data_IF_828608360827
#
_entry.id   IF_828608360827
#
_cell.length_a   1.000
_cell.length_b   1.000
_cell.length_c   1.000
_cell.angle_alpha   90.00
_cell.angle_beta   90.00
_cell.angle_gamma   90.00
#
_symmetry.space_group_name_H-M   'P 1'
#
loop_
_entity.id
_entity.type
_entity.pdbx_description
1 polymer ?
#
# COMPACT_ATOMS: atom_id res chain seq x y z
N UNK A 1 -21.98 -11.97 16.56
CA UNK A 1 -20.85 -12.65 15.74
C UNK A 1 -19.23 -12.78 15.82
N UNK A 2 -18.54 -13.42 15.48
CA UNK A 2 -16.96 -13.64 15.56
C UNK A 2 -16.54 -13.67 14.40
N UNK A 3 -15.50 -12.59 13.62
CA UNK A 3 -15.22 -12.19 12.41
C UNK A 3 -13.74 -12.97 12.49
N UNK A 4 -13.14 -12.75 13.11
CA UNK A 4 -11.61 -13.55 13.63
C UNK A 4 -11.05 -14.43 14.44
N UNK A 5 -9.69 -15.06 14.29
CA UNK A 5 -8.90 -14.82 15.78
C UNK A 5 -7.63 -14.74 15.62
N UNK A 6 -6.92 -14.82 16.75
CA UNK A 6 -5.64 -14.60 17.21
C UNK A 6 -4.74 -16.06 16.46
N UNK A 7 -3.80 -16.20 15.36
CA UNK A 7 -3.33 -17.24 15.41
C UNK A 7 -1.83 -16.95 15.91
N UNK A 8 -1.57 -17.83 16.96
CA UNK A 8 -0.25 -17.49 17.84
C UNK A 8 1.19 -17.83 17.35
N UNK A 9 1.30 -18.85 16.54
CA UNK A 9 1.69 -19.46 16.55
C UNK A 9 2.28 -18.87 14.88
N UNK A 10 1.72 -18.13 14.43
CA UNK A 10 2.09 -17.45 13.11
C UNK A 10 2.11 -16.30 13.64
N UNK A 11 1.99 -15.48 14.43
CA UNK A 11 1.62 -14.03 15.03
C UNK A 11 0.86 -13.16 13.91
N UNK A 12 -0.42 -13.96 13.13
CA UNK A 12 -0.84 -13.05 12.61
C UNK A 12 -2.25 -13.34 13.63
N UNK A 13 -3.32 -12.44 12.68
CA UNK A 13 -4.69 -12.09 12.71
C UNK A 13 -5.53 -12.53 11.74
N UNK A 14 -6.09 -14.16 11.86
CA UNK A 14 -6.63 -14.20 11.01
C UNK A 14 -8.61 -13.80 10.82
N UNK A 15 -9.14 -13.45 10.08
CA UNK A 15 -10.13 -12.78 9.42
C UNK A 15 -10.75 -13.84 8.30
N UNK A 16 -12.02 -14.67 8.90
CA UNK A 16 -12.58 -15.44 8.52
C UNK A 16 -13.96 -14.78 7.59
N UNK A 17 -14.63 -13.93 7.25
CA UNK A 17 -14.71 -13.61 6.58
C UNK A 17 -14.85 -12.04 6.00
N UNK A 18 -15.71 -11.72 5.00
CA UNK A 18 -14.62 -10.26 4.55
C UNK A 18 -15.42 -9.11 4.32
N UNK A 19 -16.84 -9.55 5.41
CA UNK A 19 -17.80 -8.40 5.42
C UNK A 19 -17.83 -7.90 6.94
N UNK A 20 -16.85 -7.26 7.71
CA UNK A 20 -16.46 -7.00 9.04
C UNK A 20 -16.90 -5.79 9.00
N UNK A 21 -17.24 -5.30 9.97
CA UNK A 21 -18.31 -4.05 10.59
C UNK A 21 -17.53 -3.06 10.18
N UNK A 22 -16.19 -2.47 9.97
CA UNK A 22 -15.24 -1.56 9.24
C UNK A 22 -14.21 -2.60 8.34
N UNK A 23 -13.66 -2.02 7.56
CA UNK A 23 -12.51 -2.22 6.77
C UNK A 23 -11.22 -2.81 7.92
N UNK A 24 -10.97 -3.34 8.31
CA UNK A 24 -9.99 -4.14 9.18
C UNK A 24 -8.71 -4.08 8.62
N UNK A 25 -7.61 -3.15 8.76
CA UNK A 25 -6.82 -2.55 8.21
C UNK A 25 -5.08 -3.91 8.66
N UNK A 26 -4.23 -3.64 7.70
CA UNK A 26 -2.89 -4.14 8.12
C UNK A 26 -1.71 -3.19 7.36
N UNK A 27 -0.49 -2.73 8.10
CA UNK A 27 0.56 -2.18 6.90
C UNK A 27 1.60 -3.20 6.30
N UNK A 28 1.93 -2.49 4.95
CA UNK A 28 2.70 -3.11 4.84
C UNK A 28 4.42 -1.66 5.01
N UNK A 29 5.36 -2.64 4.87
CA UNK A 29 6.54 -1.70 4.23
C UNK A 29 7.37 -1.39 5.53
N UNK A 30 8.38 -0.21 5.35
CA UNK A 30 9.40 0.05 5.94
C UNK A 30 9.35 1.78 6.32
N UNK A 31 10.11 2.55 6.60
CA UNK A 31 10.57 3.74 6.35
C UNK A 31 10.62 4.17 5.23
N UNK A 32 10.89 3.61 4.56
CA UNK A 32 10.94 4.20 2.99
C UNK A 32 9.60 4.06 2.27
N UNK A 33 9.11 3.36 2.25
CA UNK A 33 8.11 2.59 1.51
C UNK A 33 6.49 2.36 2.88
N UNK A 34 5.44 2.79 2.98
CA UNK A 34 4.35 2.83 3.63
C UNK A 34 3.18 2.30 2.52
N UNK A 35 2.16 1.17 2.70
CA UNK A 35 1.21 1.01 2.39
C UNK A 35 0.13 0.65 3.99
N UNK A 36 -1.26 0.68 3.61
CA UNK A 36 -2.32 0.78 4.52
C UNK A 36 -2.96 -0.63 3.05
N UNK A 37 -3.40 -1.78 4.03
CA UNK A 37 -3.97 -2.69 3.36
C UNK A 37 -5.38 -3.22 4.12
N UNK A 38 -6.60 -3.24 3.93
CA UNK A 38 -7.58 -3.72 4.13
C UNK A 38 -8.00 -5.15 3.96
N UNK A 39 -8.58 -5.87 4.72
CA UNK A 39 -8.77 -7.15 4.50
C UNK A 39 -9.40 -7.94 3.31
N UNK A 40 -9.82 -6.57 2.75
CA UNK A 40 -10.23 -6.68 0.85
C UNK A 40 -9.79 -6.14 0.05
N UNK A 41 -8.36 -5.83 0.15
CA UNK A 41 -6.86 -5.07 -0.34
C UNK A 41 -7.20 -3.75 -0.54
N UNK A 42 -8.11 -3.37 0.07
CA UNK A 42 -8.68 -1.91 -0.15
C UNK A 42 -7.40 -0.75 0.60
N UNK A 43 -6.88 0.12 0.12
CA UNK A 43 -6.16 1.34 0.69
C UNK A 43 -5.17 2.07 -0.20
N UNK A 44 -4.10 2.54 0.43
CA UNK A 44 -3.01 3.50 -0.34
C UNK A 44 -1.69 3.00 -0.21
N UNK A 45 -0.79 3.49 -0.94
CA UNK A 45 0.53 3.56 -0.80
C UNK A 45 0.96 4.55 -0.92
N UNK A 46 2.33 4.68 -0.35
CA UNK A 46 3.20 6.44 -0.59
C UNK A 46 4.24 5.73 -0.40
N UNK A 47 5.99 6.54 -1.04
CA UNK A 47 7.26 6.64 -0.72
C UNK A 47 7.61 7.69 0.20
N UNK A 48 7.83 7.25 1.93
CA UNK A 48 8.33 8.43 2.69
C UNK A 48 7.25 9.09 3.35
N UNK A 49 6.44 9.64 2.72
CA UNK A 49 5.43 10.24 2.90
C UNK A 49 4.12 10.51 2.50
N UNK A 50 2.94 10.33 3.49
CA UNK A 50 1.87 10.37 3.46
C UNK A 50 1.10 11.27 2.47
N UNK A 51 1.94 12.30 2.78
CA UNK A 51 1.13 13.55 1.84
C UNK A 51 1.79 13.93 0.59
N UNK A 52 2.75 13.68 0.85
CA UNK A 52 3.77 14.03 -0.65
C UNK A 52 4.79 12.58 -1.39
N UNK A 53 3.82 11.88 -1.46
CA UNK A 53 4.41 10.27 -1.82
C UNK A 53 3.56 9.29 -2.34
N UNK A 54 2.50 10.04 -2.34
CA UNK A 54 1.06 9.14 -2.18
C UNK A 54 1.60 8.82 -4.33
N UNK A 55 1.31 6.73 -4.56
CA UNK A 55 1.18 6.27 -5.68
C UNK A 55 -0.01 5.53 -5.69
N UNK A 56 -0.84 4.51 -4.92
CA UNK A 56 -1.98 4.16 -4.70
C UNK A 56 -3.06 5.44 -4.41
N UNK A 57 -3.95 6.08 -5.07
CA UNK A 57 -5.34 6.26 -4.69
C UNK A 57 -6.17 5.43 -3.37
N UNK A 58 -6.32 6.23 -2.74
CA UNK A 58 -7.56 6.08 -2.01
C UNK A 58 -8.27 6.95 -2.24
N UNK A 59 -10.24 6.75 -2.02
CA UNK A 59 -11.16 8.11 -1.50
C UNK A 59 -11.37 7.51 0.37
N UNK A 60 -11.12 8.40 0.89
CA UNK A 60 -11.43 8.94 2.36
C UNK A 60 -13.02 9.47 2.33
N UNK A 61 -13.53 9.27 3.28
CA UNK A 61 -15.29 9.34 3.65
C UNK A 61 -15.78 9.25 2.44
N UNK A 62 -15.60 7.35 2.14
CA UNK A 62 -16.43 6.87 1.01
C UNK A 62 -16.70 5.54 2.39
N UNK A 63 -18.55 5.10 2.39
CA UNK A 63 -18.77 4.07 2.96
C UNK A 63 -17.90 2.42 2.39
N UNK A 64 -17.36 2.53 1.45
CA UNK A 64 -16.88 1.69 0.98
C UNK A 64 -15.16 2.33 0.83
N UNK A 65 -14.17 0.93 1.14
CA UNK A 65 -13.01 1.15 1.42
C UNK A 65 -12.71 1.06 -0.47
N UNK A 66 -12.56 2.24 -0.73
CA UNK A 66 -12.51 2.28 -2.64
C UNK A 66 -11.01 3.36 -2.64
N UNK A 67 -10.41 3.25 -3.99
CA UNK A 67 -10.15 1.59 -4.45
C UNK A 67 -8.68 1.09 -3.89
N UNK A 68 -8.56 -0.45 -4.49
CA UNK A 68 -7.40 -0.95 -3.68
C UNK A 68 -6.61 -1.44 -4.92
N UNK A 69 -5.88 -2.74 -4.14
CA UNK A 69 -5.01 -3.89 -5.28
C UNK A 69 -5.56 -4.53 -5.57
N UNK A 70 -6.44 -4.85 -6.86
CA UNK A 70 -7.25 -5.59 -7.18
C UNK A 70 -6.94 -6.53 -8.39
N UNK A 71 -7.33 -7.48 -7.81
CA UNK A 71 -6.79 -8.55 -9.41
C UNK A 71 -8.38 -9.24 -9.59
N UNK A 72 -8.73 -9.00 -10.91
CA UNK A 72 -10.28 -9.62 -11.20
C UNK A 72 -9.63 -11.08 -11.92
N UNK A 73 -10.46 -11.90 -11.47
CA UNK A 73 -10.70 -12.90 -12.73
C UNK A 73 -11.66 -13.47 -13.43
N UNK A 74 -11.74 -13.65 -14.76
CA UNK A 74 -12.78 -14.06 -15.75
C UNK A 74 -12.65 -15.04 -16.26
N UNK A 75 -13.85 -15.81 -16.08
CA UNK A 75 -13.65 -17.23 -16.74
C UNK A 75 -13.86 -17.01 -18.44
N UNK A 76 -13.27 -17.72 -19.46
CA UNK A 76 -13.31 -17.63 -20.82
C UNK A 76 -14.41 -18.37 -21.46
N UNK A 77 -14.64 -19.40 -20.23
CA UNK A 77 -15.79 -20.05 -21.37
C UNK A 77 -17.32 -19.03 -20.78
N UNK A 78 -17.79 -18.93 -19.37
CA UNK A 78 -18.95 -18.45 -18.91
C UNK A 78 -19.17 -17.15 -19.37
N UNK A 79 -17.62 -16.13 -19.31
CA UNK A 79 -17.56 -15.10 -19.04
C UNK A 79 -17.87 -14.05 -17.89
N UNK A 80 -18.44 -15.38 -17.06
CA UNK A 80 -18.13 -14.69 -15.25
C UNK A 80 -17.02 -14.03 -14.48
N UNK A 81 -17.18 -13.26 -13.83
CA UNK A 81 -15.87 -12.63 -13.60
C UNK A 81 -16.18 -12.50 -12.12
N UNK A 82 -15.26 -12.54 -10.99
CA UNK A 82 -15.20 -11.82 -9.71
C UNK A 82 -13.64 -11.44 -9.47
N UNK A 83 -13.39 -11.05 -7.85
CA UNK A 83 -11.97 -10.25 -7.83
C UNK A 83 -11.10 -11.68 -6.32
N UNK A 84 -10.02 -11.25 -6.95
CA UNK A 84 -9.41 -12.33 -5.99
C UNK A 84 -9.75 -12.06 -4.50
N UNK A 85 -9.77 -10.99 -3.99
CA UNK A 85 -10.63 -10.56 -2.33
C UNK A 85 -11.88 -10.55 -3.11
N UNK A 86 -12.51 -10.33 -1.91
CA UNK A 86 -14.42 -10.37 -1.82
C UNK A 86 -14.87 -9.28 -2.59
N UNK A 87 -13.99 -7.94 -1.84
CA UNK A 87 -14.26 -6.16 -3.13
C UNK A 87 -13.37 -6.39 -4.38
N UNK A 88 -13.64 -5.71 -5.03
CA UNK A 88 -14.44 -4.65 -5.52
C UNK A 88 -15.82 -5.47 -6.29
N UNK A 89 -16.03 -6.63 -6.52
CA UNK A 89 -16.86 -7.57 -7.20
C UNK A 89 -17.75 -7.60 -6.18
N UNK A 90 -18.24 -8.06 -4.89
CA UNK A 90 -18.67 -8.32 -3.89
C UNK A 90 -19.82 -9.46 -4.39
N UNK A 91 -19.86 -10.62 -4.94
CA UNK A 91 -19.99 -11.95 -4.99
C UNK A 91 -21.01 -12.52 -3.42
N UNK A 92 -22.02 -13.30 -3.83
CA UNK A 92 -22.88 -13.67 -2.88
C UNK A 92 -21.97 -14.46 -1.75
N UNK A 93 -21.82 -13.99 -0.41
CA UNK A 93 -21.25 -14.98 0.40
C UNK A 93 -21.57 -16.42 0.70
N UNK A 94 -23.26 -16.55 0.48
CA UNK A 94 -23.12 -17.90 0.31
C UNK A 94 -22.52 -18.78 -0.81
N UNK A 95 -21.68 -18.25 -1.84
CA UNK A 95 -20.91 -19.00 -3.34
C UNK A 95 -19.38 -18.51 -3.27
N UNK A 96 -19.59 -17.39 -2.54
CA UNK A 96 -18.16 -17.33 -2.33
C UNK A 96 -17.20 -16.96 -0.80
N UNK A 97 -16.02 -17.79 -0.79
CA UNK A 97 -15.26 -18.21 0.61
C UNK A 97 -14.22 -16.87 0.33
N UNK A 98 -13.49 -16.29 1.69
CA UNK A 98 -12.70 -15.64 1.56
C UNK A 98 -11.92 -15.78 3.52
N UNK A 99 -10.43 -16.01 3.28
CA UNK A 99 -10.02 -15.73 4.53
C UNK A 99 -8.93 -14.66 4.45
N UNK A 100 -8.74 -13.61 5.23
CA UNK A 100 -7.79 -12.48 5.18
C UNK A 100 -6.81 -12.92 6.56
N UNK A 101 -5.25 -13.59 6.23
CA UNK A 101 -4.50 -12.90 7.26
C UNK A 101 -3.12 -11.97 7.32
N UNK A 102 -3.35 -11.21 8.17
CA UNK A 102 -2.89 -9.83 8.33
C UNK A 102 -1.67 -10.42 9.29
N UNK A 103 -0.75 -10.66 8.61
CA UNK A 103 0.56 -10.74 9.92
C UNK A 103 1.39 -9.19 9.96
N UNK A 104 2.40 -9.38 10.49
CA UNK A 104 3.44 -8.24 10.78
C UNK A 104 4.33 -7.94 9.23
N UNK A 105 3.88 -6.63 8.91
CA UNK A 105 4.39 -6.57 7.64
C UNK A 105 3.78 -6.84 5.96
N UNK A 106 2.72 -8.19 6.22
CA UNK A 106 2.66 -8.77 5.29
C UNK A 106 1.26 -9.35 5.61
N UNK A 107 0.29 -8.86 3.92
CA UNK A 107 -0.91 -9.72 4.47
C UNK A 107 -1.25 -10.75 2.89
N UNK A 108 -1.40 -12.09 3.79
CA UNK A 108 -2.17 -13.23 2.57
C UNK A 108 -3.82 -13.11 2.67
N UNK A 109 -4.36 -13.15 1.58
CA UNK A 109 -6.02 -13.47 1.20
C UNK A 109 -6.14 -13.98 0.54
N UNK A 110 -7.08 -15.30 0.79
CA UNK A 110 -7.76 -16.60 0.34
C UNK A 110 -8.87 -16.64 -0.15
N UNK A 111 -9.38 -16.17 -1.19
CA UNK A 111 -10.79 -16.52 -1.98
C UNK A 111 -11.06 -18.31 -2.56
N UNK A 112 -12.25 -18.20 -2.62
CA UNK A 112 -12.62 -19.77 -3.53
C UNK A 112 -14.27 -19.09 -3.89
N UNK A 113 -14.57 -19.56 -5.38
CA UNK A 113 -15.42 -19.20 -5.74
C UNK A 113 -15.32 -19.91 -7.07
N UNK A 114 -16.62 -20.59 -7.69
CA UNK A 114 -16.72 -21.26 -8.99
C UNK A 114 -15.38 -22.24 -9.14
N UNK A 115 -15.35 -23.29 -8.24
CA UNK A 115 -13.93 -23.89 -7.84
C UNK A 115 -12.50 -23.37 -8.15
N UNK A 116 -11.97 -22.50 -8.21
CA UNK A 116 -11.07 -21.89 -8.13
C UNK A 116 -11.12 -21.25 -7.18
N UNK A 117 -9.50 -21.59 -6.62
CA UNK A 117 -8.75 -20.66 -5.35
C UNK A 117 -7.94 -19.76 -5.80
N UNK A 118 -7.45 -18.84 -4.71
CA UNK A 118 -6.75 -18.00 -4.71
C UNK A 118 -5.93 -17.21 -3.56
N UNK A 119 -4.86 -17.59 -3.52
CA UNK A 119 -4.06 -17.35 -2.27
C UNK A 119 -3.07 -15.91 -3.22
N UNK A 120 -3.32 -14.52 -2.53
CA UNK A 120 -2.64 -13.07 -2.53
C UNK A 120 -1.72 -12.66 -1.27
N UNK A 121 -0.60 -12.90 -1.96
CA UNK A 121 0.32 -12.56 -0.53
C UNK A 121 0.39 -11.13 -1.18
N UNK A 122 0.35 -9.69 -0.04
CA UNK A 122 0.91 -8.41 -0.62
C UNK A 122 1.81 -8.15 0.51
N UNK A 123 3.14 -7.75 0.34
CA UNK A 123 4.09 -7.24 1.02
C UNK A 123 5.01 -6.17 0.17
N UNK A 124 5.85 -5.48 1.32
CA UNK A 124 6.73 -4.64 0.79
C UNK A 124 7.77 -5.19 1.25
N UNK A 125 9.17 -5.58 0.08
CA UNK A 125 10.84 -5.97 0.38
C UNK A 125 11.18 -4.97 1.34
N UNK A 126 11.96 -5.36 2.01
CA UNK A 126 12.56 -4.61 2.80
C UNK A 126 13.79 -3.24 2.61
N UNK A 127 13.58 -1.97 2.72
CA UNK A 127 14.52 -0.86 2.05
C UNK A 127 13.85 -0.56 0.88
N UNK A 128 12.91 -1.07 0.21
CA UNK A 128 12.45 -1.19 -1.39
C UNK A 128 10.83 -0.16 -1.44
N UNK A 129 10.87 0.23 -2.28
CA UNK A 129 10.22 2.23 -2.99
C UNK A 129 9.27 1.02 -3.68
N UNK A 130 8.65 -0.29 -3.50
CA UNK A 130 7.75 -1.24 -4.20
C UNK A 130 6.95 -1.92 -3.44
N UNK A 131 5.86 -2.48 -3.64
CA UNK A 131 5.38 -3.94 -3.19
C UNK A 131 4.94 -4.38 -4.32
N UNK A 132 5.03 -5.94 -3.59
CA UNK A 132 4.76 -7.24 -4.34
C UNK A 132 3.63 -7.47 -4.04
N UNK A 133 2.54 -8.29 -4.72
CA UNK A 133 1.58 -8.64 -5.05
C UNK A 133 1.54 -10.40 -5.50
N UNK A 134 2.00 -11.03 -5.05
CA UNK A 134 1.64 -12.64 -5.36
C UNK A 134 0.38 -13.13 -5.29
N UNK A 135 -0.09 -13.62 -6.64
CA UNK A 135 -0.79 -14.17 -6.61
C UNK A 135 -0.83 -15.64 -6.88
N UNK A 136 -1.12 -16.71 -6.20
CA UNK A 136 -1.15 -18.37 -6.68
C UNK A 136 -3.04 -18.31 -7.15
N UNK A 137 -2.87 -19.15 -8.15
CA UNK A 137 -4.47 -19.76 -8.70
C UNK A 137 -4.75 -21.08 -8.53
N UNK A 138 -5.27 -21.84 -8.23
CA UNK A 138 -5.50 -23.24 -7.68
C UNK A 138 -6.63 -23.67 -9.02
N UNK A 139 -6.77 -24.48 -9.86
CA UNK A 139 -8.36 -25.22 -10.02
C UNK A 139 -8.16 -26.22 -9.72
N UNK A 140 -9.49 -25.99 -9.01
CA UNK A 140 -10.03 -27.08 -7.98
C UNK A 140 -11.32 -28.13 -9.29
N UNK A 141 -11.34 -27.54 -9.85
CA UNK A 141 -12.63 -28.07 -11.08
C UNK A 141 -12.02 -29.83 -11.47
N UNK A 142 -13.01 -30.14 -11.92
CA UNK A 142 -12.62 -31.32 -12.49
C UNK A 142 -12.33 -31.32 -14.15
N UNK A 143 -12.79 -30.09 -14.35
CA UNK A 143 -12.28 -29.82 -16.00
C UNK A 143 -11.11 -28.76 -16.24
N UNK A 144 -10.36 -28.93 -17.12
CA UNK A 144 -9.09 -27.32 -17.85
C UNK A 144 -9.93 -26.30 -17.10
N UNK A 145 -9.50 -25.55 -17.40
CA UNK A 145 -10.18 -23.67 -17.11
C UNK A 145 -9.15 -22.82 -17.47
N UNK A 146 -9.80 -21.84 -17.92
CA UNK A 146 -9.18 -21.08 -19.19
C UNK A 146 -9.82 -19.26 -18.16
N UNK A 147 -8.71 -18.55 -17.34
CA UNK A 147 -9.14 -17.50 -16.95
C UNK A 147 -8.14 -16.12 -17.43
N UNK A 148 -8.89 -15.32 -17.83
CA UNK A 148 -8.28 -13.56 -17.44
C UNK A 148 -7.91 -13.12 -16.68
N UNK A 149 -6.83 -12.75 -15.87
CA UNK A 149 -6.71 -12.28 -14.87
C UNK A 149 -6.03 -10.84 -14.91
N UNK A 150 -6.59 -9.71 -14.63
CA UNK A 150 -6.39 -8.40 -14.57
C UNK A 150 -6.10 -8.04 -13.03
N UNK A 151 -4.51 -7.17 -13.16
CA UNK A 151 -4.12 -6.84 -12.20
C UNK A 151 -4.89 -5.15 -12.28
N UNK A 152 -5.01 -4.29 -11.17
CA UNK A 152 -5.40 -2.89 -11.39
C UNK A 152 -5.21 -2.46 -10.11
N UNK A 153 -4.55 -1.06 -10.67
CA UNK A 153 -4.12 -0.23 -9.30
C UNK A 153 -4.63 0.98 -10.08
N UNK A 154 -5.44 2.01 -9.31
CA UNK A 154 -5.25 3.49 -9.65
C UNK A 154 -4.31 4.14 -9.02
N UNK A 155 -3.65 5.25 -9.99
CA UNK A 155 -2.78 5.80 -9.45
C UNK A 155 -3.60 6.87 -9.26
N UNK A 156 -2.74 7.72 -8.13
CA UNK A 156 -2.87 9.21 -7.77
C UNK A 156 -2.35 10.29 -8.92
N UNK A 157 -3.18 11.09 -9.25
CA UNK A 157 -2.29 11.97 -10.85
C UNK A 157 -1.25 13.08 -9.98
N UNK A 158 -1.13 13.29 -9.06
CA UNK A 158 0.08 13.70 -7.89
C UNK A 158 0.26 13.05 -7.11
N UNK A 159 1.69 13.66 -6.69
CA UNK A 159 2.02 12.92 -5.22
C UNK A 159 1.72 13.63 -4.30
N UNK A 160 1.72 14.98 -4.17
CA UNK A 160 0.87 15.41 -3.14
C UNK A 160 -0.58 15.19 -3.10
N UNK A 161 -0.67 14.65 -1.82
CA UNK A 161 -2.14 14.11 -1.57
C UNK A 161 -3.23 15.41 -1.40
N UNK A 162 -2.82 16.67 -0.94
CA UNK A 162 -3.99 17.81 -1.13
C UNK A 162 -4.17 18.07 -2.40
N UNK A 163 -2.97 18.34 -3.33
CA UNK A 163 -3.60 18.61 -4.71
C UNK A 163 -3.66 17.51 -5.51
N UNK A 164 -3.45 16.15 -5.29
CA UNK A 164 -4.67 15.61 -5.65
C UNK A 164 -5.84 15.18 -5.82
N UNK A 165 -6.21 15.75 -4.45
CA UNK A 165 -8.31 16.09 -4.30
C UNK A 165 -8.68 17.12 -4.50
N UNK A 166 -8.01 18.10 -4.23
CA UNK A 166 -8.40 19.49 -4.68
C UNK A 166 -8.21 20.04 -5.71
N UNK A 167 -7.30 19.90 -6.48
CA UNK A 167 -6.56 20.51 -7.77
C UNK A 167 -7.02 19.92 -8.85
N UNK A 168 -7.91 18.96 -8.91
CA UNK A 168 -8.26 18.05 -10.21
C UNK A 168 -7.86 18.15 -11.18
N UNK A 169 -8.64 19.66 -11.35
CA UNK A 169 -8.56 20.13 -13.11
C UNK A 169 -6.73 20.47 -13.54
N UNK A 170 -5.63 20.82 -12.73
CA UNK A 170 -4.68 20.87 -12.90
C UNK A 170 -4.09 19.59 -13.05
N UNK A 171 -4.25 18.58 -12.17
CA UNK A 171 -3.26 17.38 -12.18
C UNK A 171 -4.04 16.59 -13.22
N UNK A 172 -5.12 16.51 -13.53
CA UNK A 172 -5.33 15.83 -14.62
C UNK A 172 -4.10 16.04 -15.89
N UNK A 173 -4.17 17.18 -16.36
CA UNK A 173 -2.97 17.83 -17.38
C UNK A 173 -1.48 17.16 -16.92
N UNK A 174 -0.83 16.89 -15.54
CA UNK A 174 0.27 16.95 -15.88
C UNK A 174 0.77 15.56 -15.63
N UNK A 175 -0.33 14.49 -15.20
CA UNK A 175 -0.18 12.91 -15.78
C UNK A 175 -0.28 12.38 -16.99
N UNK A 176 0.43 11.27 -17.26
CA UNK A 176 0.52 10.35 -18.57
C UNK A 176 0.52 9.28 -18.25
N UNK A 177 0.19 8.37 -18.93
CA UNK A 177 0.52 6.73 -18.64
C UNK A 177 1.27 6.39 -20.33
N UNK A 178 2.08 5.35 -19.78
CA UNK A 178 2.56 4.71 -21.09
C UNK A 178 3.15 3.06 -20.73
N UNK A 179 2.48 2.05 -22.15
CA UNK A 179 3.11 0.60 -21.37
C UNK A 179 3.94 0.04 -22.30
N UNK A 180 4.75 -0.13 -21.66
CA UNK A 180 6.25 -0.41 -21.97
C UNK A 180 6.39 -2.40 -21.62
N UNK A 181 5.91 -2.81 -22.76
CA UNK A 181 5.97 -4.97 -22.60
C UNK A 181 4.61 -5.15 -21.21
N UNK A 182 5.02 -5.33 -20.39
CA UNK A 182 4.75 -5.95 -19.48
C UNK A 182 4.67 -5.33 -17.81
N UNK A 183 4.97 -3.79 -18.26
CA UNK A 183 4.07 -3.03 -17.26
C UNK A 183 4.16 -1.54 -17.43
N UNK A 184 2.76 -1.25 -16.96
CA UNK A 184 2.83 0.34 -17.31
C UNK A 184 3.38 1.50 -16.40
N UNK A 185 4.28 2.48 -17.31
CA UNK A 185 4.43 3.73 -16.25
C UNK A 185 3.34 4.56 -16.22
N UNK A 186 3.20 5.70 -15.13
CA UNK A 186 2.86 6.62 -15.10
C UNK A 186 3.98 7.86 -14.93
N UNK A 187 4.27 8.87 -15.51
CA UNK A 187 4.62 10.08 -15.77
C UNK A 187 4.45 11.41 -15.09
N UNK A 188 4.61 11.68 -14.45
CA UNK A 188 4.21 12.97 -13.42
C UNK A 188 5.24 14.19 -13.85
N UNK A 189 4.75 15.41 -14.06
CA UNK A 189 5.35 16.08 -14.19
C UNK A 189 4.90 17.41 -13.07
N UNK A 190 5.97 16.89 -11.50
CA UNK A 190 5.48 18.01 -10.87
C UNK A 190 5.33 19.51 -10.98
N UNK A 191 4.64 20.28 -9.83
CA UNK A 191 4.44 21.46 -10.08
C UNK A 191 5.14 21.95 -9.05
N UNK A 192 5.73 21.46 -7.66
CA UNK A 192 5.27 21.63 -6.22
C UNK A 192 6.81 21.72 -6.08
N UNK A 193 8.20 21.27 -7.19
CA UNK A 193 9.51 21.26 -6.21
C UNK A 193 9.96 20.36 -7.69
N UNK A 194 11.53 20.03 -7.46
CA UNK A 194 12.52 19.87 -8.16
C UNK A 194 12.91 19.01 -7.36
N UNK A 195 13.33 17.28 -7.62
CA UNK A 195 13.84 16.57 -7.46
C UNK A 195 15.35 16.88 -6.82
N UNK A 196 16.12 15.88 -6.44
CA UNK A 196 17.44 16.41 -5.84
C UNK A 196 18.78 16.45 -7.04
N UNK A 197 17.93 15.65 -8.84
CA UNK A 197 18.72 16.35 -9.87
C UNK A 197 18.36 17.70 -10.43
N UNK A 198 17.10 18.48 -9.54
CA UNK A 198 16.39 19.40 -10.34
C UNK A 198 15.32 19.21 -11.08
N UNK A 199 14.93 17.88 -11.58
CA UNK A 199 13.89 17.29 -12.64
C UNK A 199 12.60 17.19 -11.65
N UNK A 200 11.71 18.10 -12.11
CA UNK A 200 10.45 17.63 -11.93
C UNK A 200 9.58 16.67 -11.97
N UNK A 201 10.12 15.39 -12.82
CA UNK A 201 9.53 14.31 -13.20
C UNK A 201 9.82 13.55 -12.37
N UNK A 202 8.55 12.87 -12.41
CA UNK A 202 8.41 11.55 -11.36
C UNK A 202 7.94 10.09 -12.05
N UNK A 203 8.38 9.00 -12.12
CA UNK A 203 8.06 7.76 -12.49
C UNK A 203 7.33 7.03 -11.48
N UNK A 204 6.40 6.29 -12.11
CA UNK A 204 5.68 5.28 -11.09
C UNK A 204 5.68 4.35 -12.41
N UNK A 205 5.63 2.70 -11.66
CA UNK A 205 4.93 1.74 -12.25
C UNK A 205 4.23 0.58 -12.05
N UNK A 206 3.27 0.13 -12.40
CA UNK A 206 2.65 -1.26 -12.17
C UNK A 206 2.77 -2.25 -13.20
N UNK A 207 3.11 -3.60 -12.63
CA UNK A 207 3.93 -3.96 -14.18
C UNK A 207 3.84 -5.93 -13.47
N UNK A 208 3.80 -6.59 -13.96
CA UNK A 208 3.82 -8.00 -13.92
C UNK A 208 5.27 -8.71 -14.29
N UNK A 209 5.11 -9.83 -13.61
CA UNK A 209 6.34 -10.88 -13.46
C UNK A 209 5.94 -12.69 -13.51
N UNK A 210 6.46 -13.25 -14.37
CA UNK A 210 5.90 -14.83 -13.76
C UNK A 210 4.95 -14.96 -15.21
N UNK A 211 4.60 -14.02 -16.00
CA UNK A 211 3.19 -14.10 -16.94
C UNK A 211 3.34 -13.39 -17.79
N UNK A 212 2.86 -13.78 -18.99
CA UNK A 212 2.48 -12.80 -20.59
C UNK A 212 1.54 -11.80 -20.03
N UNK A 213 2.13 -10.63 -20.11
CA UNK A 213 1.11 -9.83 -20.63
C UNK A 213 0.55 -9.28 -21.84
N UNK A 214 -0.73 -9.60 -22.45
CA UNK A 214 -1.63 -9.96 -23.20
C UNK A 214 -1.65 -8.11 -24.01
N UNK A 215 -2.38 -7.38 -23.12
CA UNK A 215 -2.72 -5.92 -23.21
C UNK A 215 -3.19 -5.27 -21.74
N UNK A 216 -3.50 -4.16 -22.16
CA UNK A 216 -3.55 -2.60 -20.52
C UNK A 216 -3.94 -1.88 -21.17
N UNK A 217 -4.99 -1.13 -19.67
CA UNK A 217 -5.08 0.28 -19.99
C UNK A 217 -4.60 0.92 -18.90
N UNK A 218 -3.95 2.21 -19.47
CA UNK A 218 -3.08 3.37 -18.55
C UNK A 218 -4.60 4.47 -18.33
N UNK A 219 -5.77 4.29 -18.35
CA UNK A 219 -7.03 5.34 -18.20
C UNK A 219 -8.09 4.68 -17.60
N UNK A 220 -8.45 5.29 -16.94
CA UNK A 220 -9.23 4.86 -15.71
C UNK A 220 -10.62 4.84 -16.14
N UNK A 221 -11.18 6.05 -16.75
CA UNK A 221 -12.28 6.09 -17.38
C UNK A 221 -12.43 5.45 -18.63
N UNK A 222 -11.66 4.81 -18.94
CA UNK A 222 -11.69 3.63 -20.44
C UNK A 222 -11.66 2.23 -19.74
N UNK A 223 -10.85 2.09 -18.75
CA UNK A 223 -11.04 0.82 -18.16
C UNK A 223 -12.17 0.30 -17.35
N UNK A 224 -12.70 1.16 -15.98
CA UNK A 224 -14.58 1.76 -15.79
C UNK A 224 -15.05 1.67 -16.61
N UNK A 225 -15.15 2.26 -17.17
CA UNK A 225 -16.58 2.94 -18.29
C UNK A 225 -17.52 3.94 -18.06
N UNK A 226 -17.94 4.36 -18.38
CA UNK A 226 -19.48 5.60 -18.11
C UNK A 226 -20.32 5.04 -17.19
N UNK A 227 -20.86 5.49 -16.43
CA UNK A 227 -21.66 5.08 -15.06
C UNK A 227 -21.09 3.92 -14.46
N UNK A 228 -20.25 3.22 -14.66
CA UNK A 228 -19.70 1.78 -14.04
C UNK A 228 -18.58 2.27 -12.51
N UNK A 229 -18.43 1.34 -12.16
CA UNK A 229 -17.42 1.25 -10.89
C UNK A 229 -16.91 0.18 -10.74
N UNK A 230 -15.27 0.25 -9.64
CA UNK A 230 -14.81 -0.93 -9.69
C UNK A 230 -15.11 -2.22 -9.68
N UNK A 231 -16.69 -2.55 -9.07
CA UNK A 231 -17.53 -3.90 -9.33
C UNK A 231 -17.33 -4.44 -10.54
N UNK A 232 -17.87 -3.57 -11.44
CA UNK A 232 -18.63 -4.09 -13.05
C UNK A 232 -17.80 -3.26 -14.55
N UNK A 233 -15.98 -3.24 -13.84
CA UNK A 233 -15.23 -2.56 -14.97
C UNK A 233 -15.72 -3.30 -16.16
N UNK A 234 -15.89 -1.92 -17.56
CA UNK A 234 -16.14 -2.47 -18.68
C UNK A 234 -15.28 -3.72 -19.52
N UNK A 235 -13.90 -3.55 -19.09
CA UNK A 235 -12.55 -4.17 -19.79
C UNK A 235 -12.95 -5.46 -19.41
N UNK A 236 -13.03 -5.63 -17.96
CA UNK A 236 -13.43 -6.57 -17.30
C UNK A 236 -14.60 -7.62 -17.97
N UNK A 237 -15.51 -7.29 -17.85
CA UNK A 237 -16.45 -7.55 -18.62
C UNK A 237 -16.33 -8.29 -20.30
N UNK A 238 -16.00 -7.47 -20.73
CA UNK A 238 -15.60 -7.87 -22.26
C UNK A 238 -14.60 -8.51 -22.22
N UNK A 239 -13.85 -8.70 -21.25
CA UNK A 239 -12.75 -9.94 -21.14
C UNK A 239 -11.32 -8.92 -21.45
N UNK A 240 -11.06 -8.00 -22.41
CA UNK A 240 -9.85 -7.74 -22.57
C UNK A 240 -9.69 -6.21 -22.43
N UNK A 241 -8.00 -5.57 -22.24
CA UNK A 241 -8.10 -4.05 -22.45
C UNK A 241 -8.22 -4.01 -23.95
N UNK A 242 -7.80 -2.41 -24.35
CA UNK A 242 -7.93 -1.74 -25.34
C UNK A 242 -6.99 -0.98 -25.74
N UNK A 243 -5.59 -1.47 -24.84
CA UNK A 243 -4.44 -0.49 -24.90
C UNK A 243 -4.46 1.10 -25.23
N UNK A 244 -5.87 1.38 -24.29
CA UNK A 244 -5.75 2.70 -24.06
C UNK A 244 -4.88 3.05 -22.99
N UNK A 245 -3.97 4.55 -23.59
CA UNK A 245 -3.39 4.67 -22.06
C UNK A 245 -3.69 6.65 -21.90
N UNK A 246 -3.84 6.59 -20.71
CA UNK A 246 -3.71 8.03 -20.20
C UNK A 246 -2.79 9.48 -20.68
N UNK A 247 -3.54 10.74 -21.18
CA UNK A 247 -3.36 11.52 -21.32
C UNK A 247 -4.62 12.80 -21.03
N UNK A 248 -4.28 13.35 -20.24
CA UNK A 248 -5.54 14.13 -19.70
C UNK A 248 -6.71 14.21 -18.83
N UNK A 249 -6.25 12.42 -17.98
CA UNK A 249 -7.64 11.69 -17.42
C UNK A 249 -7.28 11.11 -15.90
N UNK A 250 -8.00 10.39 -15.07
CA UNK A 250 -7.27 9.65 -14.47
C UNK A 250 -6.56 8.39 -14.54
N UNK A 251 -5.37 8.23 -13.91
CA UNK A 251 -4.38 7.15 -14.46
C UNK A 251 -4.44 6.05 -13.95
N UNK A 252 -4.66 4.53 -14.57
CA UNK A 252 -4.92 3.13 -14.07
C UNK A 252 -3.65 2.66 -13.77
N UNK A 253 -3.34 1.83 -13.68
CA UNK A 253 -2.34 0.51 -13.96
C UNK A 253 -3.41 -0.69 -14.02
N UNK A 254 -3.84 -0.97 -15.47
CA UNK A 254 -4.43 -2.21 -15.89
C UNK A 254 -4.05 -2.83 -16.53
N UNK A 255 -3.90 -4.30 -15.91
CA UNK A 255 -2.71 -5.60 -16.86
C UNK A 255 -3.24 -6.62 -17.01
N UNK A 256 -3.38 -7.32 -18.24
CA UNK A 256 -4.33 -8.78 -18.12
C UNK A 256 -3.00 -9.60 -18.65
N UNK A 257 -3.64 -10.83 -17.71
CA UNK A 257 -3.12 -12.21 -18.47
C UNK A 257 -4.02 -13.35 -18.89
N UNK A 258 -3.70 -14.35 -19.02
CA UNK A 258 -4.38 -15.08 -19.34
C UNK A 258 -3.64 -16.87 -18.66
N UNK A 259 -4.43 -17.85 -17.96
CA UNK A 259 -3.78 -18.97 -17.20
C UNK A 259 -5.02 -20.17 -18.03
N UNK A 260 -4.49 -20.83 -18.47
CA UNK A 260 -5.15 -22.18 -18.59
C UNK A 260 -4.56 -22.65 -17.40
N UNK A 261 -5.08 -24.08 -16.61
CA UNK A 261 -4.84 -24.21 -15.49
C UNK A 261 -5.79 -26.12 -15.36
N UNK A 262 -4.87 -27.10 -15.39
CA UNK A 262 -5.42 -28.17 -15.45
C UNK A 262 -6.38 -28.32 -14.02
N UNK A 263 -6.81 -29.47 -14.16
CA UNK A 263 -7.49 -30.60 -13.17
C UNK A 263 -6.50 -30.52 -11.92
N UNK A 264 -6.73 -29.29 -10.42
CA UNK A 264 -5.40 -29.75 -9.65
C UNK A 264 -4.43 -28.21 -9.66
N UNK A 265 -4.11 -28.06 -10.95
CA UNK A 265 -2.77 -27.75 -11.16
C UNK A 265 -3.08 -26.35 -10.65
N UNK A 266 -1.45 -25.81 -9.74
CA UNK A 266 -1.17 -24.09 -9.86
C UNK A 266 -0.58 -23.40 -10.53
N UNK A 267 -0.81 -21.97 -11.28
CA UNK A 267 -0.23 -21.11 -11.65
C UNK A 267 0.39 -19.90 -10.91
N UNK A 268 1.12 -18.92 -10.97
CA UNK A 268 1.45 -18.03 -10.18
C UNK A 268 1.67 -16.56 -11.27
N UNK A 269 1.15 -15.82 -10.82
CA UNK A 269 1.24 -14.28 -11.07
C UNK A 269 1.68 -13.54 -9.66
N UNK A 270 3.06 -12.73 -10.40
CA UNK A 270 3.23 -11.68 -9.81
C UNK A 270 3.51 -10.39 -10.12
N UNK A 271 2.64 -9.17 -9.41
CA UNK A 271 2.35 -8.11 -9.54
C UNK A 271 3.23 -7.09 -9.13
N UNK A 272 4.06 -6.11 -9.22
CA UNK A 272 4.93 -5.10 -8.72
C UNK A 272 4.43 -3.63 -8.90
N UNK A 273 4.31 -2.64 -7.58
CA UNK A 273 3.43 -1.43 -7.90
C UNK A 273 4.79 -0.51 -6.95
N UNK A 274 5.00 0.15 -7.72
CA UNK A 274 5.98 1.39 -6.97
C UNK A 274 6.67 2.61 -7.94
N UNK A 275 7.32 2.98 -7.39
CA UNK A 275 7.80 4.66 -7.89
C UNK A 275 9.24 4.14 -7.83
N UNK A 276 9.82 3.97 -9.32
CA UNK A 276 11.25 3.58 -10.29
C UNK A 276 11.01 4.03 -11.54
N UNK A 277 12.25 4.40 -12.60
CA UNK A 277 12.57 4.44 -13.82
C UNK A 277 11.79 3.46 -14.36
N UNK A 278 11.78 3.67 -15.64
CA UNK A 278 11.57 2.18 -16.99
C UNK A 278 12.72 1.56 -16.52
N UNK A 279 14.62 1.27 -16.81
CA UNK A 279 15.32 0.41 -16.19
C UNK A 279 15.26 0.08 -15.32
N UNK A 280 15.03 0.75 -14.03
CA UNK A 280 14.67 0.43 -12.50
C UNK A 280 13.50 -1.30 -12.71
N UNK A 281 12.30 -0.80 -12.83
CA UNK A 281 11.38 -1.41 -12.94
C UNK A 281 12.04 -2.67 -13.35
N UNK A 282 12.32 -2.81 -14.57
CA UNK A 282 12.23 -3.76 -15.82
C UNK A 282 13.57 -4.39 -14.78
N UNK A 283 14.53 -4.27 -14.25
CA UNK A 283 15.34 -4.95 -13.59
C UNK A 283 14.57 -5.93 -12.30
N UNK A 284 13.63 -5.31 -11.81
CA UNK A 284 12.90 -5.15 -10.40
C UNK A 284 12.04 -6.66 -11.11
N UNK A 285 11.28 -6.54 -11.97
CA UNK A 285 10.45 -7.34 -12.76
C UNK A 285 11.17 -8.79 -13.44
N UNK A 286 12.37 -8.39 -14.04
CA UNK A 286 13.09 -9.53 -14.61
C UNK A 286 13.31 -10.34 -12.88
N UNK A 287 14.03 -9.75 -12.06
CA UNK A 287 14.14 -10.12 -10.46
C UNK A 287 13.39 -11.53 -10.02
N UNK A 288 11.80 -11.09 -10.29
CA UNK A 288 10.80 -11.77 -9.90
C UNK A 288 10.57 -13.37 -10.62
N UNK A 289 11.27 -13.74 -12.23
CA UNK A 289 11.23 -14.47 -12.43
C UNK A 289 12.33 -15.50 -11.87
N UNK A 290 12.83 -15.30 -11.00
CA UNK A 290 13.89 -15.98 -10.28
C UNK A 290 12.50 -16.73 -9.23
N UNK A 291 12.73 -18.02 -9.59
CA UNK A 291 12.09 -19.21 -8.13
C UNK A 291 12.32 -18.91 -7.05
N UNK A 292 11.37 -18.75 -6.07
CA UNK A 292 11.82 -18.69 -4.85
C UNK A 292 12.24 -17.27 -4.20
N UNK A 293 12.51 -16.47 -4.97
CA UNK A 293 12.64 -15.07 -4.53
C UNK A 293 11.48 -14.73 -3.37
N UNK A 294 10.25 -14.43 -3.33
CA UNK A 294 9.51 -14.42 -3.09
C UNK A 294 8.86 -14.90 -1.39
N UNK A 295 9.40 -16.42 -1.63
CA UNK A 295 9.39 -16.95 -0.48
C UNK A 295 11.02 -16.60 0.49
N UNK A 296 12.02 -16.60 -0.10
CA UNK A 296 12.68 -15.72 0.60
C UNK A 296 12.78 -14.41 1.28
N UNK A 297 12.39 -13.33 0.50
CA UNK A 297 11.65 -12.40 0.99
C UNK A 297 11.07 -12.06 2.15
N UNK A 298 9.75 -12.80 2.13
CA UNK A 298 8.74 -12.93 3.29
C UNK A 298 9.39 -13.44 4.34
N UNK A 299 10.18 -14.69 4.29
CA UNK A 299 11.32 -15.14 5.55
C UNK A 299 11.61 -14.56 6.26
N UNK A 300 13.03 -13.39 5.47
CA UNK A 300 13.65 -12.53 5.73
C UNK A 300 12.88 -11.54 6.58
N UNK A 301 11.74 -10.91 5.97
CA UNK A 301 10.60 -9.89 6.31
C UNK A 301 9.72 -10.37 7.61
N UNK A 302 9.84 -11.95 7.89
CA UNK A 302 8.77 -11.99 8.82
C UNK A 302 9.99 -12.35 10.10
N UNK A 303 11.29 -13.01 9.98
CA UNK A 303 12.45 -13.39 11.01
C UNK A 303 12.48 -11.49 11.36
N UNK A 304 13.08 -10.47 10.43
CA UNK A 304 13.17 -9.18 11.02
C UNK A 304 11.97 -8.44 12.43
N UNK A 305 11.17 -8.75 11.43
CA UNK A 305 9.70 -8.38 12.75
C UNK A 305 9.52 -9.21 13.75
N UNK A 306 9.93 -10.83 13.96
CA UNK A 306 9.29 -11.64 14.91
C UNK A 306 11.14 -11.28 15.71
N UNK A 307 12.29 -10.87 14.98
CA UNK A 307 13.29 -10.83 15.62
C UNK A 307 13.41 -8.82 16.48
N UNK A 308 12.95 -8.14 15.69
CA UNK A 308 12.28 -6.97 16.80
C UNK A 308 11.59 -6.75 17.59
N UNK A 309 10.45 -7.69 17.58
CA UNK A 309 9.16 -7.93 18.70
C UNK A 309 9.88 -8.66 19.80
N UNK A 310 11.04 -9.53 19.49
CA UNK A 310 11.41 -10.13 20.36
C UNK A 310 12.20 -9.80 21.88
N UNK A 311 12.63 -7.90 21.68
CA UNK A 311 13.82 -7.38 22.46
C UNK A 311 12.38 -7.24 23.71
N UNK A 312 11.27 -7.08 23.40
CA UNK A 312 10.58 -7.32 24.94
C UNK A 312 9.47 -8.41 24.65
N UNK A 313 9.65 -9.08 25.31
CA UNK A 313 8.34 -10.04 25.94
C UNK A 313 7.92 -10.36 27.63
N UNK A 314 6.44 -10.39 27.60
CA UNK A 314 5.53 -10.52 28.67
C UNK A 314 5.05 -12.28 28.67
N UNK A 315 4.97 -12.99 29.78
CA UNK A 315 4.63 -14.01 29.57
C UNK A 315 3.60 -14.09 30.91
N UNK A 316 2.52 -14.27 30.75
CA UNK A 316 1.40 -13.86 31.71
C UNK A 316 0.55 -15.75 31.56
N UNK A 317 -0.49 -15.51 32.75
CA UNK A 317 -1.40 -16.81 32.40
C UNK A 317 -2.58 -16.06 31.43
N UNK A 318 -2.62 -15.22 30.81
CA UNK A 318 -3.62 -14.94 29.57
C UNK A 318 -2.83 -14.59 28.62
N UNK A 319 -3.21 -15.84 27.22
CA UNK A 319 -2.70 -15.53 26.04
C UNK A 319 -2.64 -14.68 25.13
N UNK A 320 -4.33 -14.05 25.03
CA UNK A 320 -4.24 -13.03 24.77
C UNK A 320 -3.91 -11.40 24.84
N UNK A 321 -3.64 -11.44 26.14
CA UNK A 321 -2.59 -10.26 26.48
C UNK A 321 -1.29 -10.95 26.63
N UNK A 322 -0.64 -11.72 26.53
CA UNK A 322 0.90 -12.32 26.03
C UNK A 322 0.71 -11.58 24.50
N UNK A 323 -0.27 -11.87 23.27
CA UNK A 323 -0.65 -11.91 22.05
C UNK A 323 0.09 -9.90 21.43
N UNK A 324 -1.32 -9.40 22.40
CA UNK A 324 -1.06 -8.52 22.30
C UNK A 324 0.04 -7.64 22.69
N UNK A 325 0.70 -7.86 23.71
CA UNK A 325 1.50 -6.89 24.53
C UNK A 325 2.81 -7.53 23.47
N UNK A 326 3.27 -8.77 23.19
CA UNK A 326 4.43 -9.22 22.30
C UNK A 326 4.34 -8.66 20.95
N UNK A 327 3.06 -8.88 20.76
CA UNK A 327 2.85 -7.95 18.63
C UNK A 327 2.45 -7.25 18.61
N UNK A 328 1.17 -7.13 18.22
CA UNK A 328 0.55 -6.14 18.20
C UNK A 328 0.61 -4.90 18.74
N UNK A 329 0.16 -4.59 19.32
CA UNK A 329 0.36 -3.31 20.61
C UNK A 329 2.28 -2.47 19.97
N UNK A 330 3.08 -3.41 20.20
CA UNK A 330 4.95 -3.38 19.60
C UNK A 330 4.80 -3.37 18.45
N UNK A 331 4.16 -3.95 17.60
CA UNK A 331 4.04 -3.14 15.89
C UNK A 331 3.43 -2.13 15.62
N UNK A 332 2.56 -2.13 16.25
CA UNK A 332 1.57 -0.72 16.40
C UNK A 332 2.25 0.58 16.44
N UNK A 333 2.86 0.71 17.57
CA UNK A 333 3.82 1.90 17.96
C UNK A 333 4.83 1.71 17.07
N UNK A 334 5.28 1.15 16.48
CA UNK A 334 6.53 1.36 15.81
C UNK A 334 5.46 1.44 14.39
N UNK A 335 4.89 0.96 13.63
CA UNK A 335 4.36 1.86 12.93
C UNK A 335 3.78 2.88 13.01
N UNK A 336 3.37 3.32 14.10
CA UNK A 336 2.96 5.05 14.15
C UNK A 336 3.59 5.66 14.06
N UNK A 337 5.35 5.10 15.10
CA UNK A 337 6.62 6.14 14.93
C UNK A 337 7.22 6.18 13.97
N UNK A 338 7.21 5.21 12.62
CA UNK A 338 7.92 5.26 11.39
C UNK A 338 7.29 6.28 10.59
N UNK A 339 6.17 6.23 10.56
CA UNK A 339 4.87 6.80 9.58
C UNK A 339 4.30 7.94 9.77
N UNK A 340 4.82 8.87 11.03
CA UNK A 340 3.97 9.55 11.69
C UNK A 340 2.32 9.79 12.05
N UNK A 341 2.10 8.75 12.42
CA UNK A 341 0.32 7.70 12.47
C UNK A 341 -0.03 8.31 11.05
N UNK A 342 0.66 8.53 10.38
CA UNK A 342 -0.18 8.20 8.69
C UNK A 342 -0.38 6.81 8.57
N UNK A 343 -1.12 5.82 9.77
CA UNK A 343 -1.22 4.72 9.51
C UNK A 343 -3.06 4.48 9.86
N UNK A 344 -3.58 4.69 8.97
CA UNK A 344 -5.05 4.81 9.33
C UNK A 344 -6.31 4.56 8.01
N UNK A 345 -7.10 4.50 7.41
CA UNK A 345 -7.98 5.14 6.69
C UNK A 345 -9.00 6.66 7.07
N UNK A 346 -9.04 7.05 8.46
CA UNK A 346 -8.99 8.59 9.35
C UNK A 346 -8.09 9.30 9.10
N UNK A 347 -6.62 8.78 9.72
CA UNK A 347 -5.77 9.85 9.55
C UNK A 347 -4.51 9.37 8.66
N UNK A 348 -4.63 9.87 7.16
CA UNK A 348 -3.86 9.33 6.49
C UNK A 348 -2.79 10.54 5.95
N UNK A 349 -2.17 10.86 6.94
CA UNK A 349 -0.49 12.09 6.38
C UNK A 349 -0.78 12.73 5.91
N UNK A 350 -1.80 13.63 5.71
CA UNK A 350 -1.72 14.89 5.04
C UNK A 350 -1.25 15.99 5.14
N UNK A 351 -0.33 15.88 6.35
CA UNK A 351 1.22 16.98 6.63
C UNK A 351 1.99 16.23 6.17
N UNK A 352 3.06 16.69 5.76
CA UNK A 352 4.53 16.51 5.61
C UNK A 352 5.54 16.44 6.39
N UNK A 353 5.70 15.41 7.65
CA UNK A 353 6.18 15.73 8.43
C UNK A 353 5.93 15.19 10.14
N UNK A 354 6.83 15.31 10.71
CA UNK A 354 6.69 14.62 12.12
C UNK A 354 5.86 15.92 13.01
N UNK A 355 4.87 15.96 13.82
CA UNK A 355 4.41 17.01 15.08
C UNK A 355 5.17 16.47 16.31
N UNK A 356 5.57 17.75 16.69
CA UNK A 356 6.64 17.91 17.66
C UNK A 356 6.29 16.81 18.81
N UNK A 357 5.21 17.05 19.34
CA UNK A 357 4.91 16.55 20.33
C UNK A 357 4.49 15.01 20.22
N UNK A 358 3.45 14.61 19.27
CA UNK A 358 3.15 13.89 18.84
C UNK A 358 4.59 12.39 18.49
N UNK A 359 5.53 13.13 17.85
CA UNK A 359 6.60 12.10 17.88
C UNK A 359 7.45 11.87 19.16
N UNK A 360 7.37 13.07 20.35
CA UNK A 360 8.36 12.82 21.41
C UNK A 360 7.34 11.88 21.97
N UNK A 361 5.96 11.76 22.12
CA UNK A 361 5.19 10.79 22.84
C UNK A 361 5.33 9.66 21.95
N UNK A 362 5.32 9.41 20.63
CA UNK A 362 5.11 7.81 20.34
C UNK A 362 6.91 7.27 19.91
N UNK A 363 8.14 7.66 20.27
CA UNK A 363 9.16 7.34 20.66
C UNK A 363 9.75 6.85 21.54
N UNK A 364 8.50 6.84 22.61
CA UNK A 364 8.04 6.14 24.46
C UNK A 364 8.02 4.96 24.19
N UNK A 365 7.06 4.57 22.75
CA UNK A 365 6.49 3.61 22.56
C UNK A 365 7.58 2.36 21.61
N UNK A 366 8.46 2.81 21.57
CA UNK A 366 9.75 1.97 20.74
C UNK A 366 10.95 1.86 21.42
N UNK A 367 10.74 3.00 22.58
CA UNK A 367 12.85 2.31 22.77
C UNK A 367 12.67 1.34 23.56
N UNK A 368 12.05 -0.12 23.72
CA UNK A 368 12.73 -1.01 23.95
C UNK A 368 12.76 -1.83 22.71
N UNK A 369 12.17 -1.50 21.89
CA UNK A 369 12.48 -2.24 20.42
C UNK A 369 13.45 -1.74 19.60
N UNK A 370 14.15 -0.87 19.71
CA UNK A 370 14.72 -0.08 18.54
C UNK A 370 15.25 1.12 19.27
N UNK A 371 16.46 0.71 20.30
CA UNK A 371 16.40 1.97 21.38
C UNK A 371 17.53 3.40 20.19
N UNK A 372 18.35 2.72 18.76
CA UNK A 372 19.31 3.38 18.38
C UNK A 372 17.91 4.19 17.79
N UNK A 373 16.90 3.89 17.14
CA UNK A 373 16.44 4.74 15.99
C UNK A 373 15.18 5.28 17.02
N UNK A 374 15.34 5.39 18.31
CA UNK A 374 14.60 5.67 18.72
C UNK A 374 15.47 7.65 19.74
N UNK A 375 16.84 6.93 19.98
CA UNK A 375 17.70 7.86 20.08
C UNK A 375 17.92 8.61 18.33
N UNK A 376 18.15 8.25 17.34
CA UNK A 376 18.31 9.03 16.18
C UNK A 376 16.99 10.00 16.08
N UNK A 377 15.67 9.37 16.39
CA UNK A 377 14.51 10.18 16.52
C UNK A 377 14.53 11.54 16.76
N UNK A 378 15.00 11.30 18.46
CA UNK A 378 14.84 11.91 19.87
C UNK A 378 16.18 13.18 19.37
N UNK A 379 16.98 13.38 18.63
CA UNK A 379 18.35 14.03 18.05
C UNK A 379 17.42 14.87 16.74
N UNK A 380 17.12 14.17 15.92
CA UNK A 380 16.07 14.69 15.28
C UNK A 380 15.54 15.90 15.58
N UNK A 381 14.36 15.49 16.49
CA UNK A 381 13.19 16.62 16.74
C UNK A 381 13.96 17.31 17.78
N UNK A 382 15.05 17.05 18.56
CA UNK A 382 15.35 18.24 19.02
C UNK A 382 16.48 19.55 18.08
N UNK A 383 16.56 19.06 17.39
CA UNK A 383 17.46 19.77 16.28
C UNK A 383 16.64 20.85 15.77
N UNK A 384 15.15 21.02 15.70
CA UNK A 384 14.10 21.62 15.24
C UNK A 384 13.80 22.50 16.72
N UNK A 385 14.27 22.30 17.58
CA UNK A 385 14.16 23.80 18.71
C UNK A 385 14.54 24.92 18.28
N UNK A 386 13.47 25.85 18.75
CA UNK A 386 14.09 27.19 18.34
C UNK A 386 14.91 28.05 19.39
N UNK A 387 15.47 28.91 19.26
CA UNK A 387 16.34 29.41 20.19
C UNK A 387 15.85 29.53 22.13
N UNK A 388 14.47 30.54 22.00
CA UNK A 388 13.86 29.96 23.31
C UNK A 388 13.35 28.90 23.93
N UNK A 389 14.12 27.42 23.22
CA UNK A 389 13.12 26.53 23.88
C UNK A 389 11.95 25.49 23.10
N UNK A 390 11.26 26.66 22.24
CA UNK A 390 10.10 26.12 22.13
C UNK A 390 10.32 25.02 20.70
N UNK A 391 9.42 24.47 20.12
CA UNK A 391 9.48 22.97 19.41
C UNK A 391 8.63 23.48 18.17
N UNK A 392 9.03 23.57 16.74
CA UNK A 392 8.16 23.47 15.89
C UNK A 392 6.81 23.01 16.01
N UNK A 393 5.80 23.30 15.38
CA UNK A 393 4.55 22.33 15.58
C UNK A 393 4.72 21.60 15.03
N UNK A 394 5.29 21.54 13.81
CA UNK A 394 5.75 20.16 12.23
C UNK A 394 6.64 20.03 11.93
N UNK A 395 8.01 19.66 12.40
CA UNK A 395 8.98 19.19 11.67
C UNK A 395 9.29 18.12 10.19
N UNK A 396 9.14 19.03 9.30
CA UNK A 396 9.66 18.36 8.08
C UNK A 396 10.13 16.88 7.79
N UNK A 397 9.84 16.33 7.10
CA UNK A 397 10.58 14.80 7.03
C UNK A 397 12.07 15.16 6.25
N UNK A 398 12.18 16.63 5.72
CA UNK A 398 13.61 16.91 5.37
C UNK A 398 13.57 18.09 5.68
N UNK A 399 13.99 18.52 7.12
CA UNK A 399 14.18 19.48 8.27
C UNK A 399 14.92 20.10 7.51
N UNK A 400 16.32 20.07 6.82
CA UNK A 400 16.98 21.06 6.45
C UNK A 400 16.51 21.61 5.40
N UNK A 401 15.75 21.15 4.30
CA UNK A 401 14.43 22.02 3.32
C UNK A 401 13.48 23.05 3.96
N UNK A 402 12.99 22.61 4.88
CA UNK A 402 11.85 23.07 5.81
C UNK A 402 11.98 23.95 6.93
N UNK A 403 13.03 23.83 7.20
CA UNK A 403 13.19 24.93 8.32
C UNK A 403 14.57 25.37 8.65
N UNK A 404 15.55 25.12 7.96
CA UNK A 404 16.98 25.32 8.45
C UNK A 404 17.02 26.89 7.37
N UNK A 405 16.35 26.61 6.08
CA UNK A 405 16.41 27.42 4.81
C UNK A 405 14.60 27.87 4.80
N UNK A 406 14.44 28.19 6.45
CA UNK A 406 13.41 29.04 6.11
C UNK A 406 13.00 29.99 7.34
N UNK A 407 13.75 31.18 7.21
CA UNK A 407 13.92 32.05 8.65
C UNK A 407 12.60 32.46 8.90
N UNK A 408 11.77 32.82 8.16
CA UNK A 408 10.13 33.02 8.20
C UNK A 408 8.98 31.79 8.82
N UNK A 409 9.62 30.98 9.18
CA UNK A 409 8.80 29.78 9.60
C UNK A 409 9.94 29.85 11.14
N UNK A 410 10.93 29.98 11.14
CA UNK A 410 11.40 29.59 12.04
C UNK A 410 10.85 31.05 13.04
N UNK A 411 10.38 32.27 12.77
CA UNK A 411 10.51 33.19 13.83
C UNK A 411 8.89 33.24 13.59
N UNK A 412 8.07 32.96 12.97
CA UNK A 412 6.62 32.26 12.82
C UNK A 412 6.55 31.24 14.30
N UNK A 413 6.99 30.18 14.25
CA UNK A 413 7.37 29.06 15.28
C UNK A 413 7.66 30.28 16.44
N UNK A 414 8.58 30.75 16.50
CA UNK A 414 9.01 30.91 17.70
C UNK A 414 7.99 31.99 18.58
N UNK A 415 7.35 33.06 17.64
CA UNK A 415 6.24 33.80 17.90
C UNK A 415 5.13 33.07 18.28
N UNK A 416 4.80 32.01 18.05
CA UNK A 416 3.55 31.07 18.33
C UNK A 416 4.03 30.16 19.87
N UNK A 417 5.53 29.63 19.85
CA UNK A 417 5.68 29.41 20.71
C UNK A 417 5.58 30.64 21.99
N UNK A 418 5.98 31.68 22.13
CA UNK A 418 5.35 32.59 22.74
C UNK A 418 4.66 33.18 23.24
N UNK A 419 3.57 33.07 21.98
CA UNK A 419 1.97 33.35 22.24
C UNK A 419 0.92 32.26 22.97
N UNK A 420 1.69 31.32 22.96
CA UNK A 420 0.42 29.81 23.16
C UNK A 420 1.23 29.00 24.62
N UNK A 421 2.54 30.18 24.87
CA UNK A 421 3.15 29.47 25.68
C UNK A 421 3.68 27.70 26.11
N UNK A 422 3.89 27.52 24.86
CA UNK A 422 4.29 25.91 24.43
C UNK A 422 5.30 25.69 25.16
N UNK A 423 5.57 24.77 25.59
CA UNK A 423 6.39 24.24 26.55
C UNK A 423 7.22 23.20 25.57
N UNK A 424 8.61 22.98 25.23
CA UNK A 424 8.93 21.62 24.88
C UNK A 424 8.96 20.68 26.19
N UNK A 425 8.39 19.64 25.23
CA UNK A 425 8.38 18.29 26.29
C UNK A 425 9.16 17.56 26.29
#
# INVERSE_FOLDING_TARGET
MKYGYFDLANKEYVITRPDTPAPWVNYLGSPEYGAIVSNNAAGYSFVQSGANGRIARFRFNSMMALPGRYIYLRDAENGDYWSATWQPVGKPLDSYKSECRHGTAYSVMTSEYADIKTETTYYVPAGQTYEVWRMKVTNNDSKERTLSAFGFIEFTNENNYEQDQVNLQYTLFITRTERKGNKILQHINENSGKDETGSNHMERFFGVAGAQVLDGCGNLDKFVGAYRTYSNPIMVEEGKCDDSMNFNSNSCGALRTELTLAPGETKEIIYVLGQKNDAESAKILASYEQAGKVDEELNALKSYWHNKLSNFEVETPSEEFNNMMNVWNAYQCFITFIWSRAASFVYCGLRNGYGYRDTVQDIQGIIHLDPEMAAEKIRFMLSAQVSNGGGLPLVKFNHNAGHENCPDEQNEASAYAKETQMNPY
#
